data_IF_147209623037
#
_entry.id   IF_147209623037
#
_cell.length_a   1.000
_cell.length_b   1.000
_cell.length_c   1.000
_cell.angle_alpha   90.00
_cell.angle_beta   90.00
_cell.angle_gamma   90.00
#
_symmetry.space_group_name_H-M   'P 1'
#
loop_
_entity.id
_entity.type
_entity.pdbx_description
1 polymer ?
#
# COMPACT_ATOMS: atom_id res chain seq x y z
N UNK A 1 -15.10 11.95 9.12
CA UNK A 1 -15.48 12.00 7.79
C UNK A 1 -15.99 10.71 7.36
N UNK A 2 -16.68 11.31 6.59
CA UNK A 2 -17.28 9.97 6.08
C UNK A 2 -16.93 8.93 4.73
N UNK A 3 -16.66 7.86 4.51
CA UNK A 3 -16.09 7.16 3.78
C UNK A 3 -17.21 7.14 2.07
N UNK A 4 -16.21 7.49 0.96
CA UNK A 4 -16.85 7.65 -0.37
C UNK A 4 -18.00 6.49 -0.69
N UNK A 5 -19.07 6.69 -0.64
CA UNK A 5 -19.12 5.56 -1.45
C UNK A 5 -18.79 4.58 -2.20
N UNK A 6 -18.17 5.03 -3.17
CA UNK A 6 -17.28 4.70 -4.39
C UNK A 6 -16.10 3.26 -3.43
N UNK A 7 -15.52 3.92 -2.31
CA UNK A 7 -14.70 2.61 -1.38
C UNK A 7 -15.94 1.63 -1.01
N UNK A 8 -16.67 2.27 -0.52
CA UNK A 8 -17.67 0.94 -0.08
C UNK A 8 -17.93 -0.16 -0.98
N UNK A 9 -18.45 0.24 -1.96
CA UNK A 9 -19.02 -0.38 -2.99
C UNK A 9 -17.70 -1.47 -3.66
N UNK A 10 -16.51 -0.92 -3.72
CA UNK A 10 -15.24 -1.58 -3.67
C UNK A 10 -14.90 -2.20 -2.55
N UNK A 11 -15.07 -2.27 -1.63
CA UNK A 11 -14.52 -2.83 -0.13
C UNK A 11 -15.11 -4.24 -0.20
N UNK A 12 -16.08 -3.90 -0.29
CA UNK A 12 -16.92 -5.50 -0.63
C UNK A 12 -17.08 -6.05 -1.95
N UNK A 13 -16.45 -5.83 -3.32
CA UNK A 13 -16.45 -6.09 -4.43
C UNK A 13 -15.03 -5.52 -4.41
N UNK A 14 -13.83 -6.23 -4.11
CA UNK A 14 -12.73 -5.60 -4.48
C UNK A 14 -11.62 -5.87 -5.77
N UNK A 15 -12.50 -6.73 -6.99
CA UNK A 15 -11.93 -7.60 -7.66
C UNK A 15 -12.61 -6.24 -9.12
N UNK A 16 -13.40 -5.56 -8.44
CA UNK A 16 -13.61 -4.72 -9.48
C UNK A 16 -13.00 -4.23 -10.51
N UNK A 17 -11.96 -3.70 -10.02
CA UNK A 17 -11.04 -3.20 -10.60
C UNK A 17 -9.29 -4.00 -10.82
N UNK A 18 -9.64 -5.50 -10.86
CA UNK A 18 -8.67 -5.94 -10.54
C UNK A 18 -8.73 -6.70 -12.16
N UNK A 19 -7.00 -6.76 -12.60
CA UNK A 19 -7.08 -6.95 -13.91
C UNK A 19 -7.42 -8.61 -14.13
N UNK A 20 -7.32 -9.33 -13.09
CA UNK A 20 -7.26 -10.61 -12.75
C UNK A 20 -8.94 -10.74 -12.73
N UNK A 21 -9.57 -11.35 -13.44
CA UNK A 21 -11.18 -11.74 -13.01
C UNK A 21 -11.49 -12.66 -12.58
N UNK A 22 -10.24 -13.61 -12.91
CA UNK A 22 -10.56 -15.05 -12.07
C UNK A 22 -10.96 -15.44 -10.56
N UNK A 23 -11.13 -14.41 -9.95
CA UNK A 23 -11.41 -13.96 -8.23
C UNK A 23 -12.57 -13.35 -8.27
N UNK A 24 -13.42 -12.66 -9.31
CA UNK A 24 -14.34 -12.67 -9.04
C UNK A 24 -15.83 -13.60 -9.25
N UNK A 25 -16.90 -13.53 -7.98
CA UNK A 25 -18.09 -13.84 -8.46
C UNK A 25 -18.50 -14.38 -9.59
N UNK A 26 -18.86 -15.49 -10.30
CA UNK A 26 -19.29 -15.50 -11.49
C UNK A 26 -20.54 -14.67 -11.79
N UNK A 27 -21.30 -14.49 -10.90
CA UNK A 27 -22.52 -13.73 -11.45
C UNK A 27 -22.64 -12.35 -10.55
N UNK A 28 -23.57 -11.51 -11.26
CA UNK A 28 -24.08 -10.02 -11.44
C UNK A 28 -25.01 -9.64 -10.28
N UNK A 29 -25.55 -10.97 -9.71
CA UNK A 29 -26.46 -10.78 -8.91
C UNK A 29 -25.93 -10.06 -7.31
N UNK A 30 -26.87 -9.43 -6.79
CA UNK A 30 -26.17 -8.68 -5.22
C UNK A 30 -25.70 -9.85 -4.21
N UNK A 31 -26.86 -10.37 -3.99
CA UNK A 31 -26.69 -11.48 -2.75
C UNK A 31 -25.25 -12.59 -3.52
N UNK A 32 -25.32 -13.03 -4.86
CA UNK A 32 -24.00 -13.89 -5.15
C UNK A 32 -22.88 -13.21 -4.94
N UNK A 33 -23.10 -11.72 -5.48
CA UNK A 33 -21.55 -11.18 -4.97
C UNK A 33 -21.27 -11.03 -3.58
N UNK A 34 -22.25 -10.49 -3.20
CA UNK A 34 -21.98 -10.88 -1.17
C UNK A 34 -21.29 -12.06 -0.62
N UNK A 35 -22.23 -13.01 -1.00
CA UNK A 35 -21.66 -14.03 -0.49
C UNK A 35 -20.83 -14.95 -1.23
N UNK A 36 -19.74 -14.33 -2.29
CA UNK A 36 -18.79 -15.06 -2.75
C UNK A 36 -17.37 -13.78 -2.04
N UNK A 37 -17.47 -12.74 -1.93
CA UNK A 37 -16.73 -11.80 -1.09
C UNK A 37 -16.48 -12.71 0.55
N UNK A 38 -18.22 -12.83 1.27
CA UNK A 38 -17.89 -13.57 2.65
C UNK A 38 -16.90 -14.75 2.68
N UNK A 39 -17.18 -15.50 1.70
CA UNK A 39 -16.41 -16.74 1.20
C UNK A 39 -14.70 -16.57 0.56
N UNK A 40 -14.52 -15.32 -0.30
CA UNK A 40 -13.18 -15.05 -0.24
C UNK A 40 -12.68 -14.49 1.19
N UNK A 41 -13.22 -13.73 1.70
CA UNK A 41 -12.82 -13.49 3.06
C UNK A 41 -12.77 -14.58 4.31
N UNK A 42 -13.01 -15.18 4.01
CA UNK A 42 -12.73 -16.92 4.57
C UNK A 42 -11.92 -17.30 4.49
N UNK A 43 -11.60 -17.41 3.03
CA UNK A 43 -10.58 -18.41 2.62
C UNK A 43 -9.48 -17.38 2.57
N UNK A 44 -9.55 -15.84 2.79
CA UNK A 44 -8.03 -15.37 3.16
C UNK A 44 -7.53 -15.25 4.66
N UNK A 45 -8.56 -15.71 5.63
CA UNK A 45 -8.67 -15.69 6.94
C UNK A 45 -8.40 -14.23 7.37
N UNK A 46 -9.37 -13.58 6.57
CA UNK A 46 -9.77 -11.89 6.83
C UNK A 46 -10.89 -11.05 7.60
N UNK A 47 -11.36 -10.00 7.98
CA UNK A 47 -11.93 -10.11 8.31
C UNK A 47 -13.36 -9.00 7.23
N UNK A 48 -14.44 -9.51 6.98
CA UNK A 48 -15.13 -9.54 5.93
C UNK A 48 -15.81 -8.14 6.04
N UNK A 49 -15.54 -7.95 7.39
CA UNK A 49 -16.87 -6.05 8.47
C UNK A 49 -15.51 -5.23 7.57
N UNK A 50 -16.04 -3.59 7.70
CA UNK A 50 -15.29 -2.87 7.94
C UNK A 50 -14.86 -3.24 9.40
N UNK A 51 -13.34 -2.72 9.73
CA UNK A 51 -12.95 -2.20 10.76
C UNK A 51 -13.81 -1.38 12.07
N UNK A 52 -13.78 -1.75 13.31
CA UNK A 52 -14.32 -1.04 14.25
C UNK A 52 -13.32 0.84 14.24
N UNK A 53 -12.26 0.75 14.10
CA UNK A 53 -11.23 1.32 14.23
C UNK A 53 -10.81 1.15 12.80
N UNK A 54 -10.57 2.50 12.67
CA UNK A 54 -9.60 3.45 11.00
C UNK A 54 -9.56 4.83 10.67
N UNK A 55 -8.44 4.64 10.30
CA UNK A 55 -8.31 5.94 9.69
C UNK A 55 -8.86 6.05 8.67
N UNK A 56 -9.75 6.72 7.76
CA UNK A 56 -10.55 7.18 6.88
C UNK A 56 -9.93 8.08 5.58
N UNK A 57 -8.47 8.39 6.12
CA UNK A 57 -7.90 8.94 5.15
C UNK A 57 -7.24 7.95 4.24
N UNK A 58 -7.05 7.31 4.33
CA UNK A 58 -6.37 5.85 3.78
C UNK A 58 -7.02 4.84 3.44
N UNK A 59 -8.50 5.19 2.85
CA UNK A 59 -9.24 4.91 2.18
C UNK A 59 -9.03 5.47 0.26
N UNK A 60 -8.17 6.66 0.20
CA UNK A 60 -7.37 7.09 -0.68
C UNK A 60 -6.68 6.45 -1.53
N UNK A 61 -5.74 4.98 -0.88
CA UNK A 61 -5.19 4.18 -1.30
C UNK A 61 -6.27 3.44 -1.94
N UNK A 62 -7.33 3.03 -1.90
CA UNK A 62 -8.43 2.39 -2.76
C UNK A 62 -8.58 2.85 -4.00
N UNK A 63 -8.37 2.11 -4.79
CA UNK A 63 -8.75 2.59 -6.60
C UNK A 63 -7.89 3.00 -7.37
N UNK A 64 -6.43 2.75 -6.64
CA UNK A 64 -4.99 2.70 -7.15
C UNK A 64 -4.96 1.39 -8.37
N UNK A 65 -4.66 1.77 -9.82
CA UNK A 65 -4.20 0.26 -10.62
C UNK A 65 -2.86 0.31 -10.22
N UNK A 66 -2.89 -1.34 -10.06
CA UNK A 66 -1.82 -2.22 -9.35
C UNK A 66 -0.07 -1.26 -10.04
N UNK A 67 0.23 -1.19 -11.26
CA UNK A 67 1.23 -0.03 -11.47
C UNK A 67 1.43 0.73 -11.18
N UNK A 68 0.67 1.97 -11.13
CA UNK A 68 0.38 3.18 -10.50
C UNK A 68 1.12 2.85 -8.48
N UNK A 69 0.44 2.17 -8.08
CA UNK A 69 0.46 1.66 -7.06
C UNK A 69 1.80 1.20 -6.66
N UNK A 70 2.35 0.22 -7.20
CA UNK A 70 3.99 -0.18 -7.38
C UNK A 70 4.87 1.23 -7.25
N UNK A 71 4.43 1.90 -8.49
CA UNK A 71 5.34 2.92 -8.58
C UNK A 71 5.58 4.46 -7.64
N UNK A 72 3.87 4.30 -6.83
CA UNK A 72 4.24 5.20 -5.73
C UNK A 72 4.77 4.73 -4.81
N UNK A 73 4.97 3.55 -4.60
CA UNK A 73 5.55 2.48 -3.48
C UNK A 73 6.41 2.66 -3.54
N UNK A 74 7.67 2.41 -4.53
CA UNK A 74 8.71 3.20 -5.04
C UNK A 74 9.42 4.30 -4.46
N UNK A 75 8.22 5.47 -5.08
CA UNK A 75 8.59 6.89 -4.42
C UNK A 75 8.23 6.77 -2.96
N UNK A 76 7.28 6.30 -2.42
CA UNK A 76 7.70 6.33 -0.75
C UNK A 76 8.63 5.90 0.02
N UNK A 77 9.48 4.43 -0.78
CA UNK A 77 10.26 4.45 -0.13
C UNK A 77 11.92 5.02 -0.57
N UNK A 78 11.87 5.65 -1.73
CA UNK A 78 12.65 6.82 -1.59
C UNK A 78 12.52 7.98 -0.54
N UNK A 79 11.06 8.52 -0.21
CA UNK A 79 10.88 9.21 0.65
C UNK A 79 11.77 8.82 2.06
N UNK A 80 11.13 7.54 2.60
CA UNK A 80 12.07 7.22 3.67
C UNK A 80 13.31 7.55 3.48
N UNK A 81 14.34 6.42 2.71
CA UNK A 81 15.57 6.53 2.17
C UNK A 81 16.06 7.57 2.19
N UNK A 82 15.52 8.70 1.52
CA UNK A 82 16.11 10.40 1.43
C UNK A 82 16.77 10.68 3.02
N UNK A 83 16.31 11.08 4.01
CA UNK A 83 16.71 11.01 4.80
C UNK A 83 17.51 10.09 6.26
N UNK A 84 17.93 8.78 5.56
CA UNK A 84 18.22 7.83 6.02
C UNK A 84 20.26 7.97 5.59
N UNK A 85 21.16 7.15 6.26
CA UNK A 85 22.68 7.51 6.16
C UNK A 85 23.15 7.04 4.54
N UNK A 86 22.20 5.50 4.25
CA UNK A 86 22.29 4.86 3.42
C UNK A 86 21.56 5.63 2.31
N UNK A 87 21.69 5.67 1.18
CA UNK A 87 21.44 6.56 -0.03
C UNK A 87 21.09 5.62 -0.81
N UNK A 88 21.82 4.32 -0.73
CA UNK A 88 22.21 3.12 -2.34
C UNK A 88 20.60 2.99 -2.48
N UNK A 89 19.64 2.41 -1.52
CA UNK A 89 18.04 2.78 -2.17
C UNK A 89 17.88 3.95 -2.71
N UNK A 90 18.25 5.22 -2.10
CA UNK A 90 17.61 6.30 -3.16
C UNK A 90 18.16 6.40 -4.64
N UNK A 91 19.10 6.15 -4.86
CA UNK A 91 20.02 5.76 -6.01
C UNK A 91 19.29 4.88 -7.07
N UNK A 92 18.42 4.12 -6.69
CA UNK A 92 18.35 2.95 -7.35
C UNK A 92 16.56 3.63 -7.97
N UNK A 93 16.44 4.43 -7.77
CA UNK A 93 14.93 5.81 -8.44
C UNK A 93 15.86 6.34 -9.82
N UNK A 94 15.02 6.69 -11.02
CA UNK A 94 15.40 7.63 -11.93
C UNK A 94 15.92 9.35 -11.00
N UNK A 95 16.81 10.09 -11.82
CA UNK A 95 17.42 11.32 -11.41
C UNK A 95 16.52 12.40 -10.06
N UNK A 96 15.42 12.51 -11.34
CA UNK A 96 14.13 13.30 -11.54
C UNK A 96 13.87 12.82 -9.68
N UNK A 97 13.14 11.79 -9.74
CA UNK A 97 12.58 11.21 -8.49
C UNK A 97 13.13 11.14 -7.41
N UNK A 98 14.62 11.16 -7.29
CA UNK A 98 15.68 11.39 -6.42
C UNK A 98 15.63 12.80 -5.28
N UNK A 99 15.79 13.55 -6.42
CA UNK A 99 15.41 15.07 -6.37
C UNK A 99 14.55 15.69 -5.75
N UNK A 100 13.43 15.10 -6.29
CA UNK A 100 12.07 14.78 -5.52
C UNK A 100 12.45 14.59 -4.11
N UNK A 101 12.21 13.27 -3.96
CA UNK A 101 12.21 12.63 -2.73
C UNK A 101 13.09 13.53 -1.64
N UNK A 102 13.98 14.22 -1.96
CA UNK A 102 15.34 14.82 -1.11
C UNK A 102 14.54 16.11 -0.94
N UNK A 103 13.50 16.81 -1.85
CA UNK A 103 12.87 17.74 -2.00
C UNK A 103 11.70 17.73 -0.62
N UNK A 104 11.17 17.02 -0.71
CA UNK A 104 9.96 16.29 -0.21
C UNK A 104 10.23 15.84 1.40
N UNK A 105 10.97 15.08 1.21
CA UNK A 105 11.68 14.89 3.15
C UNK A 105 11.99 15.82 3.49
N UNK A 106 13.08 16.75 3.43
CA UNK A 106 13.15 17.68 3.57
C UNK A 106 11.99 18.84 4.15
N UNK A 107 11.12 18.86 3.75
CA UNK A 107 9.87 19.50 4.49
C UNK A 107 8.89 18.44 5.21
N UNK A 108 8.88 17.25 4.45
CA UNK A 108 7.88 16.41 4.97
C UNK A 108 8.30 14.78 5.45
N UNK A 109 9.69 15.27 6.85
CA UNK A 109 10.24 13.96 6.99
C UNK A 109 9.34 12.73 7.58
N UNK A 110 9.59 11.85 6.74
CA UNK A 110 9.32 10.26 7.23
C UNK A 110 10.18 9.78 8.59
N UNK A 111 9.76 9.46 9.22
CA UNK A 111 10.69 8.86 10.60
C UNK A 111 10.77 7.25 10.07
N UNK A 112 11.83 7.06 9.99
CA UNK A 112 12.32 5.89 9.85
C UNK A 112 11.45 4.32 8.99
N UNK A 113 12.38 3.04 8.31
CA UNK A 113 11.53 2.04 7.70
C UNK A 113 10.89 1.46 9.00
N UNK A 114 9.38 1.28 8.63
CA UNK A 114 9.04 -0.05 9.43
C UNK A 114 9.44 -1.23 9.73
N UNK A 115 9.93 -1.38 8.19
CA UNK A 115 10.55 -2.93 8.06
C UNK A 115 12.34 -2.75 8.71
N UNK A 116 13.20 -3.58 8.25
CA UNK A 116 14.64 -3.48 7.79
C UNK A 116 14.78 -2.93 6.72
N UNK A 117 15.96 -2.77 6.85
CA UNK A 117 17.05 -1.54 5.43
C UNK A 117 16.73 -2.63 4.27
N UNK A 118 16.33 -2.15 3.42
CA UNK A 118 16.44 -2.97 1.62
C UNK A 118 18.02 -3.40 1.24
N UNK A 119 17.70 -4.93 1.12
CA UNK A 119 18.78 -5.66 1.10
C UNK A 119 19.22 -5.42 -0.61
N UNK A 120 20.19 -5.36 -0.98
CA UNK A 120 20.64 -5.20 -2.65
C UNK A 120 19.78 -6.11 -3.64
N UNK A 121 18.79 -7.35 -3.15
CA UNK A 121 18.04 -7.72 -4.05
C UNK A 121 16.86 -7.49 -4.30
N UNK A 122 16.62 -6.74 -3.05
CA UNK A 122 14.76 -6.13 -3.44
C UNK A 122 14.60 -5.12 -4.30
N UNK A 123 13.83 -5.11 -5.27
CA UNK A 123 12.96 -3.87 -5.86
C UNK A 123 12.66 -2.73 -5.15
N UNK A 124 12.76 -1.57 -5.46
CA UNK A 124 12.15 -0.59 -4.25
C UNK A 124 10.76 -0.67 -3.86
N UNK A 125 9.93 -0.71 -5.50
CA UNK A 125 8.40 -1.05 -5.23
C UNK A 125 7.56 -2.07 -4.47
N UNK A 126 8.84 -3.40 -4.17
CA UNK A 126 8.17 -4.60 -3.49
C UNK A 126 8.63 -3.73 -1.82
N UNK A 127 9.52 -3.26 -1.51
CA UNK A 127 9.69 -2.45 -0.37
C UNK A 127 8.88 -1.75 0.38
N UNK A 128 8.54 -0.84 -0.96
CA UNK A 128 7.91 0.48 -0.54
C UNK A 128 6.32 -0.05 -0.26
N UNK A 129 5.92 -1.03 -0.86
CA UNK A 129 4.52 -2.21 -0.83
C UNK A 129 4.21 -2.78 0.50
N UNK A 130 5.84 -3.59 0.79
CA UNK A 130 5.82 -3.35 1.87
C UNK A 130 5.50 -3.15 3.50
N UNK A 131 6.55 -1.69 3.08
CA UNK A 131 6.65 -0.51 3.87
C UNK A 131 5.06 -0.19 4.35
N UNK A 132 4.21 0.43 3.27
CA UNK A 132 2.75 0.27 2.95
C UNK A 132 1.91 -0.69 3.53
N UNK A 133 1.76 -1.91 3.10
CA UNK A 133 1.15 -2.92 4.06
C UNK A 133 1.23 -2.41 5.54
N UNK A 134 1.93 -2.52 6.19
CA UNK A 134 2.49 -2.46 7.64
C UNK A 134 1.70 -0.74 8.21
N UNK A 135 2.10 0.21 7.71
CA UNK A 135 1.32 1.17 7.81
C UNK A 135 0.14 1.04 7.57
N UNK A 136 -0.67 0.19 6.57
CA UNK A 136 -1.96 0.36 6.51
C UNK A 136 -2.62 -0.96 7.78
N UNK A 137 -1.79 -1.89 7.83
CA UNK A 137 -2.74 -2.97 8.90
C UNK A 137 -2.41 -2.52 10.12
N UNK A 138 -1.90 -1.62 10.74
CA UNK A 138 -1.95 -0.38 11.86
C UNK A 138 -2.92 0.72 11.53
N UNK A 139 -3.31 1.33 10.81
CA UNK A 139 -3.92 2.88 10.02
C UNK A 139 -5.28 2.12 9.64
N UNK A 140 -5.69 0.92 8.73
CA UNK A 140 -6.91 0.79 8.14
C UNK A 140 -6.85 -1.15 8.09
N UNK A 141 -6.78 -1.93 9.58
CA UNK A 141 -6.69 -3.34 9.45
C UNK A 141 -7.94 -4.08 8.29
N UNK A 142 -7.26 -4.56 7.60
CA UNK A 142 -7.92 -5.55 6.11
C UNK A 142 -8.06 -4.81 4.71
N UNK A 143 -7.52 -3.10 4.87
CA UNK A 143 -7.52 -2.88 3.82
C UNK A 143 -6.28 -3.61 2.99
N UNK A 144 -4.90 -3.77 3.34
CA UNK A 144 -4.14 -4.48 2.64
C UNK A 144 -4.24 -5.48 1.80
N UNK A 145 -5.30 -6.29 2.08
CA UNK A 145 -5.58 -7.65 2.00
C UNK A 145 -6.08 -7.54 0.48
N UNK A 146 -7.20 -6.82 0.43
CA UNK A 146 -7.49 -6.44 -0.81
C UNK A 146 -7.08 -5.35 -1.65
N UNK A 147 -6.16 -4.91 -1.59
CA UNK A 147 -5.33 -4.10 -2.44
C UNK A 147 -3.88 -4.99 -2.76
N UNK A 148 -3.61 -5.58 -2.57
CA UNK A 148 -2.80 -6.73 -3.13
C UNK A 148 -3.52 -7.58 -4.20
N UNK A 149 -5.05 -7.58 -4.21
CA UNK A 149 -5.54 -8.09 -5.32
C UNK A 149 -5.10 -7.55 -6.62
N UNK A 150 -4.52 -6.46 -6.13
CA UNK A 150 -4.02 -5.54 -7.69
C UNK A 150 -2.93 -5.84 -8.15
N UNK A 151 -2.01 -6.54 -7.54
CA UNK A 151 -1.12 -7.17 -7.99
C UNK A 151 -0.43 -8.44 -8.31
N UNK A 152 0.55 -8.67 -9.23
CA UNK A 152 0.63 -9.62 -9.74
C UNK A 152 0.88 -10.80 -8.63
N UNK A 153 1.44 -11.94 -8.51
CA UNK A 153 1.15 -13.23 -7.59
C UNK A 153 2.40 -13.14 -7.10
N UNK A 154 3.78 -13.52 -7.91
CA UNK A 154 4.99 -13.06 -8.07
C UNK A 154 5.37 -11.75 -6.83
N UNK A 155 4.71 -10.75 -7.08
CA UNK A 155 4.89 -9.71 -6.00
C UNK A 155 4.40 -9.87 -4.94
N UNK A 156 2.98 -10.07 -4.71
CA UNK A 156 2.58 -10.63 -3.52
C UNK A 156 3.44 -11.68 -2.50
N UNK A 157 4.01 -12.23 -3.21
CA UNK A 157 4.71 -13.94 -2.25
C UNK A 157 5.94 -13.09 -2.07
N UNK A 158 6.61 -11.99 -2.34
CA UNK A 158 7.94 -11.18 -2.53
C UNK A 158 7.27 -10.24 -1.01
N UNK A 159 6.33 -9.35 -0.88
CA UNK A 159 5.79 -8.77 -0.22
C UNK A 159 6.32 -9.49 1.20
N UNK A 160 4.92 -10.59 1.13
CA UNK A 160 4.69 -11.38 2.17
C UNK A 160 6.05 -11.83 2.69
N UNK A 161 6.64 -12.26 2.14
CA UNK A 161 8.56 -12.74 2.99
C UNK A 161 9.34 -11.96 3.47
N UNK A 162 9.16 -10.86 2.75
CA UNK A 162 9.31 -9.28 2.76
C UNK A 162 9.33 -9.19 4.80
N UNK A 163 7.98 -8.73 5.02
CA UNK A 163 7.00 -8.46 5.59
C UNK A 163 7.36 -9.81 6.89
N UNK A 164 7.28 -11.08 6.93
CA UNK A 164 7.80 -12.09 7.62
C UNK A 164 8.94 -11.78 8.30
N UNK A 165 10.14 -11.63 7.26
CA UNK A 165 11.78 -11.18 7.56
C UNK A 165 12.36 -10.39 8.45
N UNK A 166 11.56 -9.36 7.94
CA UNK A 166 12.11 -7.98 8.22
C UNK A 166 11.26 -7.18 9.29
N UNK A 167 10.44 -7.43 10.17
CA UNK A 167 10.07 -6.53 11.11
C UNK A 167 10.94 -5.28 12.27
N UNK A 168 10.45 -4.75 12.13
CA UNK A 168 11.29 -3.79 12.78
C UNK A 168 11.17 -2.60 14.03
N UNK A 169 9.79 -3.31 14.51
CA UNK A 169 9.05 -2.62 15.38
C UNK A 169 7.84 -1.44 15.31
N UNK A 170 7.03 -1.11 16.05
CA UNK A 170 5.71 -0.63 15.53
C UNK A 170 5.53 1.04 16.37
N UNK A 171 6.11 1.54 17.32
CA UNK A 171 6.13 2.59 18.32
C UNK A 171 6.11 4.04 17.70
N UNK A 172 7.24 4.00 16.50
CA UNK A 172 7.68 5.05 16.08
C UNK A 172 6.59 5.42 14.90
N UNK A 173 5.91 4.32 14.47
CA UNK A 173 4.82 3.80 12.78
C UNK A 173 4.06 4.51 13.20
N UNK A 174 3.40 4.60 14.66
CA UNK A 174 1.79 4.57 14.56
C UNK A 174 2.00 6.58 15.04
N UNK A 175 3.31 6.61 15.72
CA UNK A 175 3.53 8.01 15.61
C UNK A 175 3.33 9.56 14.21
N UNK A 176 3.92 8.52 13.63
CA UNK A 176 3.79 9.33 12.20
C UNK A 176 2.82 9.34 11.43
N UNK A 177 1.60 8.48 11.38
CA UNK A 177 0.78 7.92 11.01
C UNK A 177 -0.01 9.55 9.66
N UNK A 178 -0.20 10.47 10.36
CA UNK A 178 -0.91 11.60 9.84
C UNK A 178 0.38 12.13 8.53
N UNK A 179 1.74 11.75 8.59
CA UNK A 179 2.60 12.24 7.78
C UNK A 179 2.56 11.39 6.79
N UNK A 180 2.93 10.01 7.45
CA UNK A 180 2.79 8.81 6.24
C UNK A 180 1.13 9.26 4.98
N UNK A 181 0.31 9.52 5.73
CA UNK A 181 -0.09 9.54 4.85
C UNK A 181 -0.63 10.78 3.91
N UNK A 182 0.33 12.02 4.58
CA UNK A 182 0.63 13.08 3.14
C UNK A 182 1.71 12.91 2.77
N UNK A 183 2.63 11.94 2.91
CA UNK A 183 3.34 11.99 2.24
C UNK A 183 3.61 10.38 0.78
N UNK A 184 2.39 9.60 1.42
CA UNK A 184 1.83 8.78 0.28
C UNK A 184 1.10 9.30 -0.30
N UNK A 185 0.07 10.34 -0.31
CA UNK A 185 -0.81 11.34 -1.08
C UNK A 185 -0.04 12.38 -2.04
N UNK A 186 1.67 12.81 -1.87
CA UNK A 186 2.12 12.88 -2.65
C UNK A 186 2.83 12.28 -3.62
N UNK A 187 3.53 10.93 -2.85
CA UNK A 187 4.25 9.88 -3.92
C UNK A 187 2.82 9.60 -4.87
N UNK A 188 1.56 9.13 -4.06
CA UNK A 188 0.28 9.17 -5.70
C UNK A 188 0.51 10.00 -7.00
N UNK A 189 -0.04 11.57 -6.71
CA UNK A 189 0.21 12.44 -7.40
C UNK A 189 1.21 12.37 -8.22
N UNK A 190 2.68 12.29 -7.75
CA UNK A 190 3.51 12.00 -8.85
C UNK A 190 3.76 10.65 -9.65
N UNK A 191 3.57 9.93 -9.02
CA UNK A 191 3.18 8.58 -10.16
C UNK A 191 2.57 8.63 -10.79
N UNK A 192 1.21 9.54 -10.89
CA UNK A 192 0.33 9.92 -11.99
C UNK A 192 0.76 10.45 -12.97
N UNK A 193 1.61 11.83 -12.50
CA UNK A 193 2.79 13.02 -13.66
C UNK A 193 3.58 12.12 -14.20
N UNK A 194 3.67 11.05 -14.12
CA UNK A 194 5.15 10.21 -14.94
C UNK A 194 4.71 9.16 -15.15
N UNK A 195 3.96 8.59 -15.75
CA UNK A 195 3.37 7.51 -15.82
C UNK A 195 2.99 7.65 -17.49
#
# INVERSE_FOLDING_TARGET
MMLPETFIDWWFNPWAISADVTQAPGSNDLVARRDGYRAWCASAMIPGDLPLHFDPVWSSVAMMEGATMQRAAGLFMGLIAARQPDQEVLRALPLSDQKWCRSIAATQPLQAYALAHPESTDTLDICGLAELAIRLELGFPGLWPRLQLHLPANSQASIALRRQNNWAGTEDILRSTTRSQRCWRLCQQRSEETS
#
